data_IF_858969070849
#
_entry.id   IF_858969070849
#
_cell.length_a   1.000
_cell.length_b   1.000
_cell.length_c   1.000
_cell.angle_alpha   90.00
_cell.angle_beta   90.00
_cell.angle_gamma   90.00
#
_symmetry.space_group_name_H-M   'P 1'
#
loop_
_entity.id
_entity.type
_entity.pdbx_description
1 polymer ?
#
# COMPACT_ATOMS: atom_id res chain seq x y z
N UNK A 1 -56.18 19.31 -1.08
CA UNK A 1 -55.14 18.60 -1.89
C UNK A 1 -55.33 16.84 -2.12
N UNK A 2 -55.10 16.85 -3.56
CA UNK A 2 -55.68 15.64 -4.37
C UNK A 2 -54.49 14.40 -3.64
N UNK A 3 -55.26 13.02 -3.69
CA UNK A 3 -53.93 11.92 -3.43
C UNK A 3 -53.42 11.84 -4.64
N UNK A 4 -53.78 12.44 -5.95
CA UNK A 4 -52.63 12.28 -7.13
C UNK A 4 -51.36 13.74 -6.65
N UNK A 5 -51.83 14.78 -6.34
CA UNK A 5 -50.78 15.27 -5.62
C UNK A 5 -49.64 14.89 -4.91
N UNK A 6 -50.30 14.34 -3.67
CA UNK A 6 -49.33 13.41 -3.21
C UNK A 6 -48.42 12.38 -3.53
N UNK A 7 -49.01 11.60 -4.31
CA UNK A 7 -48.09 10.04 -4.80
C UNK A 7 -47.02 10.88 -5.75
N UNK A 8 -47.25 12.02 -7.03
CA UNK A 8 -46.59 12.57 -7.22
C UNK A 8 -45.50 12.72 -6.80
N UNK A 9 -45.48 13.77 -5.49
CA UNK A 9 -44.62 14.34 -4.46
C UNK A 9 -43.62 13.01 -3.95
N UNK A 10 -44.18 12.04 -3.44
CA UNK A 10 -43.72 10.67 -3.01
C UNK A 10 -42.75 10.18 -3.76
N UNK A 11 -43.02 10.02 -4.96
CA UNK A 11 -42.47 9.51 -6.26
C UNK A 11 -41.14 10.16 -6.77
N UNK A 12 -41.29 11.47 -6.70
CA UNK A 12 -40.10 12.50 -6.82
C UNK A 12 -39.05 12.85 -5.92
N UNK A 13 -40.12 12.80 -4.89
CA UNK A 13 -38.69 12.18 -3.78
C UNK A 13 -38.30 11.30 -3.48
N UNK A 14 -38.60 9.76 -4.06
CA UNK A 14 -38.10 8.76 -3.89
C UNK A 14 -37.01 8.54 -4.95
N UNK A 15 -37.43 9.18 -5.84
CA UNK A 15 -36.21 9.45 -7.34
C UNK A 15 -34.94 10.04 -7.07
N UNK A 16 -35.61 10.92 -6.05
CA UNK A 16 -34.05 12.05 -6.13
C UNK A 16 -33.26 11.32 -4.49
N UNK A 17 -33.92 10.86 -3.64
CA UNK A 17 -33.41 9.96 -2.84
C UNK A 17 -32.06 8.72 -3.06
N UNK A 18 -32.63 8.53 -4.64
CA UNK A 18 -31.91 6.91 -5.44
C UNK A 18 -31.09 7.80 -6.44
N UNK A 19 -31.38 9.28 -6.51
CA UNK A 19 -30.61 9.77 -7.23
C UNK A 19 -28.90 10.39 -6.15
N UNK A 20 -29.03 10.84 -5.19
CA UNK A 20 -28.05 10.94 -4.32
C UNK A 20 -27.23 9.73 -4.00
N UNK A 21 -27.65 8.54 -4.15
CA UNK A 21 -26.74 7.73 -3.63
C UNK A 21 -26.19 6.63 -5.08
N UNK A 22 -25.59 7.64 -6.38
CA UNK A 22 -24.98 7.79 -7.38
C UNK A 22 -23.92 7.89 -7.49
N UNK A 23 -22.94 9.02 -6.59
CA UNK A 23 -21.50 9.22 -6.48
C UNK A 23 -21.18 8.11 -6.10
N UNK A 24 -20.99 7.00 -6.56
CA UNK A 24 -19.42 6.08 -6.77
C UNK A 24 -18.53 6.73 -6.51
N UNK A 25 -17.66 6.88 -4.68
CA UNK A 25 -16.62 7.76 -4.37
C UNK A 25 -15.64 7.22 -5.24
N UNK A 26 -15.39 8.20 -5.71
CA UNK A 26 -14.17 8.25 -6.90
C UNK A 26 -12.89 8.01 -5.82
N UNK A 27 -11.66 6.88 -6.46
CA UNK A 27 -11.11 5.94 -5.76
C UNK A 27 -10.15 7.14 -5.36
N UNK A 28 -9.99 7.23 -3.93
CA UNK A 28 -9.20 8.02 -3.39
C UNK A 28 -7.48 7.50 -3.60
N UNK A 29 -6.64 8.01 -4.44
CA UNK A 29 -5.30 7.49 -4.16
C UNK A 29 -3.99 7.92 -3.90
N UNK A 30 -4.26 8.97 -3.18
CA UNK A 30 -3.09 9.59 -2.74
C UNK A 30 -3.26 9.03 -1.15
N UNK A 31 -2.45 8.22 -0.77
CA UNK A 31 -2.41 7.90 0.90
C UNK A 31 -2.31 8.73 1.97
N UNK A 32 -2.27 9.91 1.39
CA UNK A 32 -1.80 11.08 2.66
C UNK A 32 -3.39 11.94 2.67
N UNK A 33 -4.39 11.39 1.73
CA UNK A 33 -5.87 11.67 1.72
C UNK A 33 -6.16 11.17 3.23
N UNK A 34 -6.92 11.70 3.80
CA UNK A 34 -7.98 11.23 5.24
C UNK A 34 -8.87 10.43 4.62
N UNK A 35 -9.32 9.97 3.76
CA UNK A 35 -10.61 9.35 3.00
C UNK A 35 -9.65 7.92 2.31
N UNK A 36 -8.49 8.15 2.15
CA UNK A 36 -7.57 7.21 1.49
C UNK A 36 -8.33 5.60 2.10
N UNK A 37 -8.50 4.83 1.25
CA UNK A 37 -8.62 3.32 2.05
C UNK A 37 -7.22 2.40 2.02
N UNK A 38 -6.92 1.69 2.78
CA UNK A 38 -5.87 0.96 2.19
C UNK A 38 -6.07 -0.47 1.84
N UNK A 39 -7.92 -0.95 2.10
CA UNK A 39 -8.22 -2.34 1.35
C UNK A 39 -8.30 -2.04 0.37
N UNK A 40 -8.14 -0.72 -0.50
CA UNK A 40 -8.27 -0.59 -1.71
C UNK A 40 -7.38 -0.59 -3.00
N UNK A 41 -6.23 -0.69 -2.31
CA UNK A 41 -4.81 0.10 -2.77
C UNK A 41 -4.56 -0.64 -4.14
N UNK A 42 -4.09 -0.43 -5.15
CA UNK A 42 -3.76 -0.66 -6.32
C UNK A 42 -2.52 -0.04 -7.08
N UNK A 43 -1.23 -0.75 -6.88
CA UNK A 43 -0.21 -0.43 -7.69
C UNK A 43 -0.73 0.12 -9.36
N UNK A 44 -1.61 -0.15 -9.94
CA UNK A 44 -1.91 0.57 -11.08
C UNK A 44 -2.61 1.82 -10.71
N UNK A 45 -2.60 2.31 -9.67
CA UNK A 45 -3.17 3.50 -9.24
C UNK A 45 -1.58 4.57 -9.41
N UNK A 46 -0.11 3.96 -9.26
CA UNK A 46 0.62 4.49 -9.36
C UNK A 46 1.58 4.40 -10.74
N UNK A 47 2.85 5.18 -11.10
CA UNK A 47 3.55 4.54 -12.10
C UNK A 47 3.35 5.77 -13.16
N UNK A 48 4.44 5.21 -14.48
CA UNK A 48 4.57 6.09 -15.15
C UNK A 48 3.27 6.81 -15.75
N UNK A 49 3.11 8.05 -16.48
CA UNK A 49 2.07 8.58 -16.40
C UNK A 49 0.93 8.93 -15.63
N UNK A 50 1.15 8.67 -13.93
CA UNK A 50 0.25 8.89 -13.37
C UNK A 50 0.86 9.95 -12.17
N UNK A 51 0.03 10.97 -11.53
CA UNK A 51 0.32 11.63 -10.52
C UNK A 51 1.53 11.75 -10.01
N UNK A 52 1.27 10.31 -8.93
CA UNK A 52 2.55 9.81 -8.15
C UNK A 52 3.37 8.76 -8.27
N UNK A 53 4.40 8.72 -8.17
CA UNK A 53 5.53 7.32 -8.35
C UNK A 53 4.89 6.10 -6.96
N UNK A 54 5.11 4.72 -7.42
CA UNK A 54 4.87 3.98 -6.45
C UNK A 54 5.70 4.19 -5.51
N UNK A 55 7.21 4.37 -6.00
CA UNK A 55 7.72 4.71 -4.45
C UNK A 55 7.52 6.06 -3.55
N UNK A 56 6.58 6.74 -4.10
CA UNK A 56 6.40 8.01 -3.23
C UNK A 56 5.35 7.33 -2.38
N UNK A 57 3.93 6.53 -3.30
CA UNK A 57 3.09 6.26 -2.56
C UNK A 57 3.66 5.05 -1.30
N UNK A 58 4.20 4.55 -1.46
CA UNK A 58 4.56 3.39 -0.28
C UNK A 58 5.37 4.28 0.78
N UNK A 59 5.63 5.65 1.05
CA UNK A 59 6.48 5.92 1.83
C UNK A 59 5.45 6.61 2.48
N UNK A 60 4.04 7.28 1.99
CA UNK A 60 3.02 7.90 2.36
C UNK A 60 2.17 7.03 2.78
N UNK A 61 1.92 5.99 2.15
CA UNK A 61 1.29 4.21 2.85
C UNK A 61 1.78 3.76 4.31
N UNK A 62 2.60 3.84 4.06
CA UNK A 62 3.92 2.98 5.18
C UNK A 62 5.23 3.88 5.80
N UNK A 63 4.73 4.66 6.75
CA UNK A 63 5.42 5.17 7.53
C UNK A 63 6.97 4.59 8.07
N UNK A 64 7.75 4.98 8.45
CA UNK A 64 8.57 3.77 9.50
C UNK A 64 8.10 3.46 10.73
N UNK A 65 8.00 2.24 11.36
CA UNK A 65 7.47 2.00 12.38
C UNK A 65 6.21 1.29 12.56
N UNK A 66 5.73 1.04 11.02
CA UNK A 66 4.19 0.68 10.40
C UNK A 66 4.85 -0.99 10.74
N UNK A 67 3.69 -1.71 11.32
CA UNK A 67 4.02 -3.50 11.34
C UNK A 67 4.07 -3.95 10.19
N UNK A 68 4.94 -5.04 10.13
CA UNK A 68 4.85 -5.64 8.91
C UNK A 68 3.65 -6.26 8.54
N UNK A 69 3.21 -6.80 9.47
CA UNK A 69 1.75 -7.70 9.14
C UNK A 69 0.64 -6.45 8.22
N UNK A 70 0.78 -5.24 8.58
CA UNK A 70 0.18 -4.42 7.87
C UNK A 70 0.26 -3.65 6.27
N UNK A 71 1.76 -4.11 5.95
CA UNK A 71 2.66 -3.82 5.32
C UNK A 71 2.09 -4.86 4.11
N UNK A 72 2.17 -6.51 4.70
CA UNK A 72 1.81 -7.36 3.99
C UNK A 72 0.77 -7.62 3.81
N UNK A 73 -0.20 -7.23 4.57
CA UNK A 73 -2.18 -7.04 4.37
C UNK A 73 -2.18 -6.50 3.05
N UNK A 74 -1.32 -4.79 2.99
CA UNK A 74 -1.51 -4.15 1.99
C UNK A 74 -0.89 -4.34 0.49
N UNK A 75 0.47 -4.58 0.76
CA UNK A 75 0.75 -5.21 -0.50
C UNK A 75 0.68 -6.46 -0.95
N UNK A 76 0.59 -7.66 -0.65
CA UNK A 76 0.05 -8.97 -0.93
C UNK A 76 -1.50 -9.03 -1.12
N UNK A 77 -2.12 -9.27 0.12
CA UNK A 77 -3.47 -9.17 0.28
C UNK A 77 -3.91 -8.61 -0.62
N UNK A 78 -4.21 -7.34 -0.76
CA UNK A 78 -5.13 -6.25 -1.20
C UNK A 78 -3.83 -6.04 -2.29
N UNK A 79 -3.21 -5.23 -2.81
CA UNK A 79 -2.02 -5.09 -3.84
C UNK A 79 -1.26 -6.23 -5.06
N UNK A 80 -1.83 -7.89 -4.45
CA UNK A 80 -1.37 -8.83 -5.30
C UNK A 80 0.01 -8.96 -5.54
N UNK A 81 0.43 -8.13 -5.05
CA UNK A 81 2.07 -8.70 -5.20
C UNK A 81 2.62 -9.62 -3.95
N UNK A 82 3.79 -10.86 -4.84
CA UNK A 82 4.00 -11.86 -4.10
C UNK A 82 4.88 -11.55 -3.41
N UNK A 83 5.39 -12.21 -1.95
CA UNK A 83 6.67 -12.21 -1.26
C UNK A 83 7.53 -13.10 -1.86
N UNK A 84 8.82 -13.05 -2.35
CA UNK A 84 9.01 -13.89 -2.94
C UNK A 84 11.36 -14.36 -2.31
N UNK A 85 11.27 -13.87 -1.10
CA UNK A 85 11.76 -13.73 -0.20
C UNK A 85 12.09 -13.08 1.10
N UNK A 86 11.94 -13.78 1.91
CA UNK A 86 13.06 -13.10 3.34
C UNK A 86 13.99 -13.33 3.90
N UNK A 87 15.12 -12.59 4.13
CA UNK A 87 16.01 -12.84 5.09
C UNK A 87 16.18 -12.97 6.52
N UNK A 88 16.48 -14.18 6.91
CA UNK A 88 16.40 -14.52 8.33
C UNK A 88 17.51 -13.90 8.85
N UNK A 89 18.57 -13.48 7.84
CA UNK A 89 20.01 -12.65 8.88
C UNK A 89 19.28 -11.32 8.92
N UNK A 90 18.53 -10.21 8.35
CA UNK A 90 18.47 -9.01 8.80
C UNK A 90 17.21 -8.47 8.15
N UNK A 91 15.98 -9.27 7.98
CA UNK A 91 14.66 -9.26 8.07
C UNK A 91 14.46 -8.32 6.94
N UNK A 92 15.27 -8.37 5.74
CA UNK A 92 15.13 -7.79 4.69
C UNK A 92 14.21 -8.85 3.42
N UNK A 93 13.19 -8.66 3.23
CA UNK A 93 11.86 -8.91 2.49
C UNK A 93 12.31 -8.43 1.32
N UNK A 94 11.88 -9.13 0.22
CA UNK A 94 11.69 -8.66 -1.30
C UNK A 94 10.07 -9.49 -1.88
N UNK A 95 9.37 -8.20 -2.35
CA UNK A 95 7.92 -8.63 -3.74
C UNK A 95 7.68 -7.90 -4.43
N UNK A 96 7.17 -8.43 -5.47
CA UNK A 96 7.31 -8.53 -6.59
C UNK A 96 5.92 -8.93 -7.60
N UNK A 97 5.57 -8.28 -8.32
CA UNK A 97 4.40 -8.84 -8.93
C UNK A 97 4.55 -10.10 -9.57
N UNK A 98 3.06 -11.27 -9.55
CA UNK A 98 2.97 -12.29 -10.10
C UNK A 98 3.46 -12.60 -11.52
N UNK A 99 3.97 -13.72 -12.03
CA UNK A 99 4.76 -13.66 -13.08
C UNK A 99 3.45 -13.52 -13.97
N UNK A 100 2.64 -13.88 -13.92
CA UNK A 100 1.22 -13.67 -15.12
C UNK A 100 0.72 -12.31 -15.13
N UNK A 101 1.65 -11.68 -14.41
CA UNK A 101 1.45 -10.00 -14.64
C UNK A 101 2.31 -9.43 -14.56
N UNK A 102 3.33 -10.08 -15.03
CA UNK A 102 4.65 -9.31 -15.74
C UNK A 102 4.57 -8.95 -16.96
N UNK A 103 3.60 -9.00 -17.78
CA UNK A 103 3.62 -8.16 -19.16
C UNK A 103 3.35 -6.53 -18.84
N UNK A 104 2.99 -6.16 -17.83
CA UNK A 104 4.01 -4.72 -17.19
C UNK A 104 5.59 -4.37 -17.44
N UNK A 105 5.48 -3.68 -17.97
CA UNK A 105 6.94 -3.19 -18.04
C UNK A 105 7.83 -2.86 -17.02
N UNK A 106 8.67 -3.65 -16.70
CA UNK A 106 9.19 -3.38 -15.04
C UNK A 106 8.36 -4.16 -13.98
N UNK A 107 8.28 -5.02 -13.44
CA UNK A 107 8.13 -6.01 -12.68
C UNK A 107 8.69 -5.52 -11.31
N UNK A 108 7.74 -4.46 -10.96
CA UNK A 108 8.12 -3.58 -9.71
C UNK A 108 8.71 -5.18 -8.58
N UNK A 109 10.19 -4.46 -8.47
CA UNK A 109 10.52 -5.32 -7.06
C UNK A 109 10.52 -4.54 -5.83
N UNK A 110 9.93 -4.56 -5.10
CA UNK A 110 10.12 -3.71 -3.65
C UNK A 110 10.75 -4.63 -2.65
N UNK A 111 11.63 -3.66 -1.97
CA UNK A 111 12.52 -4.11 -1.38
C UNK A 111 12.35 -3.65 -0.19
N UNK A 112 11.58 -3.93 1.29
CA UNK A 112 11.41 -3.95 2.40
C UNK A 112 12.32 -4.30 3.58
N UNK A 113 12.95 -3.46 4.96
CA UNK A 113 13.64 -4.03 5.66
C UNK A 113 12.92 -3.33 7.24
N UNK A 114 12.47 -4.64 7.85
CA UNK A 114 11.98 -4.84 9.23
C UNK A 114 12.98 -5.10 10.11
N UNK A 115 12.94 -4.42 10.88
CA UNK A 115 14.03 -4.63 12.52
C UNK A 115 13.46 -6.03 13.45
N UNK A 116 13.74 -6.04 14.31
CA UNK A 116 13.66 -7.47 14.63
C UNK A 116 11.87 -8.03 15.63
N UNK A 117 11.58 -6.56 15.82
CA UNK A 117 9.87 -6.53 16.00
C UNK A 117 8.75 -6.21 15.14
N UNK A 118 9.31 -6.68 14.10
CA UNK A 118 8.22 -6.56 12.49
C UNK A 118 7.83 -5.20 12.61
N UNK A 119 9.04 -4.45 12.52
CA UNK A 119 8.86 -2.58 12.34
C UNK A 119 9.95 -2.52 11.47
N UNK A 120 8.76 -1.55 10.43
CA UNK A 120 9.28 -0.99 8.98
C UNK A 120 10.45 -0.36 9.31
N UNK A 121 11.46 -0.45 9.17
CA UNK A 121 12.96 0.73 9.38
C UNK A 121 13.43 1.43 7.62
N UNK A 122 13.55 0.42 6.92
CA UNK A 122 13.49 1.70 5.30
C UNK A 122 12.51 0.39 4.38
N UNK A 123 11.93 1.14 3.17
CA UNK A 123 11.66 0.65 2.24
C UNK A 123 11.82 0.84 0.66
N UNK A 124 10.98 0.42 -0.15
CA UNK A 124 11.41 1.00 -1.59
C UNK A 124 11.32 2.66 -1.66
N UNK A 125 12.09 2.85 -2.31
CA UNK A 125 12.24 4.13 -2.40
C UNK A 125 12.34 5.53 -1.21
N UNK A 126 12.30 4.70 0.17
CA UNK A 126 13.25 5.52 1.08
C UNK A 126 14.82 6.08 0.90
N UNK A 127 15.42 7.73 1.02
CA UNK A 127 16.44 7.60 0.16
C UNK A 127 18.01 7.18 0.78
N UNK A 128 17.74 6.52 1.78
CA UNK A 128 18.97 6.26 2.71
C UNK A 128 18.61 4.46 2.83
N UNK A 129 18.26 3.92 2.37
CA UNK A 129 17.67 2.04 1.76
C UNK A 129 19.12 1.62 2.09
N UNK A 130 20.14 1.71 0.91
CA UNK A 130 21.43 1.31 1.18
C UNK A 130 22.17 1.40 2.41
N UNK A 131 22.36 2.81 2.86
CA UNK A 131 22.91 2.96 4.34
C UNK A 131 22.27 2.60 5.46
N UNK A 132 20.96 2.58 5.39
CA UNK A 132 20.32 1.26 6.40
C UNK A 132 20.58 0.41 6.69
N UNK A 133 20.53 -0.35 5.83
CA UNK A 133 20.79 -2.15 5.18
C UNK A 133 22.09 -2.23 5.67
N UNK A 134 22.95 -1.32 4.92
CA UNK A 134 24.82 -1.73 5.76
C UNK A 134 25.15 -1.41 6.78
N UNK A 135 24.21 -0.55 7.94
CA UNK A 135 24.61 -0.32 9.11
C UNK A 135 23.78 -1.80 9.60
N UNK A 136 22.54 -1.95 9.38
CA UNK A 136 22.14 -3.59 10.14
C UNK A 136 22.85 -4.41 10.05
N UNK A 137 23.32 -4.68 8.68
CA UNK A 137 24.20 -5.92 8.32
C UNK A 137 25.46 -5.83 9.17
N UNK A 138 25.76 -4.40 9.21
CA UNK A 138 27.27 -4.13 10.16
C UNK A 138 26.88 -4.46 11.50
N UNK A 139 26.01 -4.23 12.39
CA UNK A 139 25.48 -4.38 13.51
C UNK A 139 25.16 -6.13 13.76
N UNK A 140 24.43 -6.68 12.90
CA UNK A 140 24.49 -7.92 13.21
C UNK A 140 25.71 -8.91 13.45
N UNK A 141 26.84 -8.35 12.35
CA UNK A 141 28.40 -9.10 12.40
C UNK A 141 28.83 -8.85 13.73
N UNK A 142 28.43 -7.36 14.02
CA UNK A 142 29.39 -7.41 15.82
C UNK A 142 28.28 -8.24 16.28
N UNK A 143 26.97 -8.29 16.83
CA UNK A 143 26.73 -8.93 18.33
C UNK A 143 27.06 -10.30 17.64
N UNK A 144 27.08 -10.89 16.18
CA UNK A 144 27.78 -12.49 16.48
C UNK A 144 29.16 -12.51 16.90
N UNK A 145 29.88 -11.92 16.49
CA UNK A 145 31.25 -11.96 17.34
C UNK A 145 31.42 -11.80 18.80
N UNK A 146 30.33 -10.82 19.54
CA UNK A 146 30.78 -10.69 20.84
C UNK A 146 29.65 -11.83 21.44
N UNK A 147 29.48 -12.42 21.01
CA UNK A 147 28.28 -13.77 21.55
C UNK A 147 29.73 -15.18 21.19
N UNK A 148 30.70 -14.98 20.71
CA UNK A 148 31.70 -16.11 20.79
C UNK A 148 32.80 -16.21 21.55
#
# INVERSE_FOLDING_TARGET
MSEESRLKKLVLTLLLIASIGACSPTKVTDPSDPNFNPDKFSFRDYGEGKEMSLHEAFRRLFPLGTSKEFVEHVLVEVGGVEQYGCSDWNNLCAYRFPRYMQGWKGGAKLQVLFDENDRLIAGAGHPNFGETLRNVDEKLREDQKNER
#
